data_IF_088196253457
#
_entry.id   IF_088196253457
#
_cell.length_a   1.000
_cell.length_b   1.000
_cell.length_c   1.000
_cell.angle_alpha   90.00
_cell.angle_beta   90.00
_cell.angle_gamma   90.00
#
_symmetry.space_group_name_H-M   'P 1'
#
loop_
_entity.id
_entity.type
_entity.pdbx_description
1 polymer ?
#
# COMPACT_ATOMS: atom_id res chain seq x y z
N UNK A 1 57.46 9.58 -54.11
CA UNK A 1 56.70 10.17 -55.29
C UNK A 1 55.98 11.21 -54.78
N UNK A 2 55.60 12.04 -55.24
CA UNK A 2 54.37 13.16 -54.55
C UNK A 2 53.34 12.19 -55.63
N UNK A 3 52.39 12.21 -55.36
CA UNK A 3 51.13 11.75 -56.12
C UNK A 3 50.21 13.55 -56.40
N UNK A 4 49.86 13.37 -57.62
CA UNK A 4 49.36 14.50 -58.17
C UNK A 4 48.01 14.42 -58.33
N UNK A 5 47.57 14.59 -57.02
CA UNK A 5 46.00 14.52 -57.00
C UNK A 5 45.13 15.72 -57.70
N UNK A 6 43.82 15.18 -58.98
CA UNK A 6 43.28 15.50 -59.99
C UNK A 6 42.07 16.50 -59.07
N UNK A 7 42.06 17.49 -58.78
CA UNK A 7 40.53 18.16 -58.31
C UNK A 7 39.42 18.33 -59.55
N UNK A 8 38.10 17.72 -59.51
CA UNK A 8 37.46 18.35 -60.41
C UNK A 8 36.45 19.12 -59.38
N UNK A 9 36.48 20.52 -60.17
CA UNK A 9 35.26 21.30 -59.60
C UNK A 9 34.61 22.01 -60.64
N UNK A 10 32.96 22.50 -60.45
CA UNK A 10 32.41 22.25 -61.41
C UNK A 10 32.51 23.98 -62.34
N UNK A 11 32.68 24.52 -63.46
CA UNK A 11 32.53 25.58 -63.80
C UNK A 11 31.84 26.67 -63.68
N UNK A 12 32.36 27.63 -62.27
CA UNK A 12 31.28 28.40 -61.49
C UNK A 12 31.18 29.90 -62.77
N UNK A 13 31.96 29.70 -63.48
CA UNK A 13 31.25 31.24 -65.06
C UNK A 13 30.08 30.84 -65.87
N UNK A 14 29.73 29.24 -65.78
CA UNK A 14 28.53 29.01 -66.39
C UNK A 14 27.30 29.25 -65.91
N UNK A 15 27.58 29.62 -64.45
CA UNK A 15 25.97 30.33 -63.56
C UNK A 15 26.23 32.20 -64.08
N UNK A 16 24.66 32.16 -64.19
CA UNK A 16 24.59 33.76 -64.42
C UNK A 16 24.86 34.54 -63.31
N UNK A 17 25.55 35.75 -63.03
CA UNK A 17 25.70 36.33 -61.91
C UNK A 17 24.51 37.13 -61.37
N UNK A 18 24.42 37.03 -60.41
CA UNK A 18 23.20 37.81 -59.85
C UNK A 18 23.76 39.19 -59.41
N UNK A 19 22.61 40.22 -59.55
CA UNK A 19 23.14 41.69 -59.22
C UNK A 19 22.77 42.09 -58.09
N UNK A 20 23.76 42.89 -57.05
CA UNK A 20 23.38 43.46 -56.14
C UNK A 20 21.83 43.35 -55.14
N UNK A 21 20.71 43.68 -56.33
CA UNK A 21 19.50 43.39 -56.32
C UNK A 21 18.94 43.01 -55.77
N UNK A 22 18.98 41.51 -56.71
CA UNK A 22 19.08 40.19 -56.76
C UNK A 22 19.32 39.50 -55.34
N UNK A 23 20.66 39.60 -55.04
CA UNK A 23 21.24 38.86 -53.75
C UNK A 23 20.28 39.83 -52.32
N UNK A 24 19.72 40.92 -52.46
CA UNK A 24 19.35 41.86 -51.57
C UNK A 24 18.00 41.43 -51.18
N UNK A 25 17.01 40.79 -52.70
CA UNK A 25 15.64 40.51 -52.48
C UNK A 25 15.92 39.14 -52.24
N UNK A 26 17.07 38.12 -52.45
CA UNK A 26 16.79 36.64 -52.14
C UNK A 26 17.31 36.80 -50.59
N UNK A 27 18.35 37.85 -50.01
CA UNK A 27 18.10 37.91 -48.26
C UNK A 27 17.12 38.38 -47.73
N UNK A 28 16.23 39.00 -48.49
CA UNK A 28 15.10 39.55 -48.13
C UNK A 28 14.14 37.90 -47.80
N UNK A 29 14.02 37.40 -48.99
CA UNK A 29 13.51 36.07 -48.78
C UNK A 29 13.42 34.98 -48.14
N UNK A 30 15.17 34.92 -47.99
CA UNK A 30 15.34 34.02 -46.71
C UNK A 30 15.38 34.45 -45.39
N UNK A 31 15.45 35.52 -44.69
CA UNK A 31 15.01 35.87 -44.11
C UNK A 31 13.38 35.89 -43.44
N UNK A 32 12.98 36.55 -44.52
CA UNK A 32 11.39 36.12 -44.21
C UNK A 32 10.71 34.84 -44.26
N UNK A 33 11.04 33.53 -45.06
CA UNK A 33 10.87 32.12 -44.64
C UNK A 33 11.77 31.39 -43.61
N UNK A 34 12.56 32.15 -43.16
CA UNK A 34 13.54 31.81 -42.06
C UNK A 34 12.70 31.81 -40.44
N UNK A 35 12.01 33.32 -40.50
CA UNK A 35 11.31 34.08 -39.58
C UNK A 35 9.82 32.90 -39.41
N UNK A 36 8.98 32.74 -40.67
CA UNK A 36 7.89 31.48 -41.02
C UNK A 36 8.17 30.21 -40.21
N UNK A 37 9.48 29.14 -40.66
CA UNK A 37 9.96 28.54 -40.66
C UNK A 37 10.08 28.29 -38.72
N UNK A 38 10.13 29.63 -38.08
CA UNK A 38 10.68 29.57 -36.68
C UNK A 38 9.27 29.39 -36.13
N UNK A 39 8.42 30.27 -36.96
CA UNK A 39 7.06 30.79 -36.29
C UNK A 39 6.09 29.25 -35.73
N UNK A 40 6.23 28.97 -37.22
CA UNK A 40 5.53 27.38 -37.43
C UNK A 40 6.17 26.53 -36.47
N UNK A 41 7.41 26.18 -36.60
CA UNK A 41 8.28 25.50 -35.31
C UNK A 41 7.57 25.29 -33.77
N UNK A 42 7.80 26.68 -33.70
CA UNK A 42 6.95 27.05 -32.27
C UNK A 42 5.52 26.62 -31.87
N UNK A 43 5.07 26.89 -32.98
CA UNK A 43 3.59 26.55 -33.02
C UNK A 43 3.43 24.94 -32.90
N UNK A 44 3.80 24.42 -33.99
CA UNK A 44 4.08 22.81 -33.53
C UNK A 44 4.08 21.95 -32.31
N UNK A 45 5.56 22.70 -31.35
CA UNK A 45 5.56 22.28 -30.30
C UNK A 45 5.02 22.58 -29.43
N UNK A 46 3.81 23.89 -29.91
CA UNK A 46 3.19 24.13 -28.99
C UNK A 46 1.86 22.98 -28.96
N UNK A 47 1.30 22.74 -29.96
CA UNK A 47 0.53 21.84 -29.80
C UNK A 47 0.91 20.61 -30.19
N UNK A 48 2.05 20.16 -30.13
CA UNK A 48 2.45 18.83 -29.55
C UNK A 48 2.38 18.77 -27.95
N UNK A 49 2.62 19.38 -27.63
CA UNK A 49 2.59 19.98 -25.62
C UNK A 49 1.38 19.65 -25.64
N UNK A 50 0.34 20.38 -25.98
CA UNK A 50 -0.91 20.40 -25.35
C UNK A 50 -1.64 18.72 -25.85
N UNK A 51 -1.36 18.33 -27.07
CA UNK A 51 -1.96 17.11 -28.05
C UNK A 51 -1.74 15.81 -26.35
N UNK A 52 0.10 16.18 -26.02
CA UNK A 52 0.66 15.18 -25.10
C UNK A 52 -0.26 15.49 -23.70
N UNK A 53 -0.68 16.14 -23.38
CA UNK A 53 -0.89 16.75 -22.18
C UNK A 53 -2.38 16.01 -22.02
N UNK A 54 -3.19 16.25 -23.02
CA UNK A 54 -5.03 15.95 -23.29
C UNK A 54 -4.68 14.32 -23.16
N UNK A 55 -3.31 13.81 -23.78
CA UNK A 55 -3.43 11.96 -24.22
C UNK A 55 -2.98 11.31 -22.39
N UNK A 56 -2.40 12.35 -21.82
CA UNK A 56 -2.31 12.00 -20.47
C UNK A 56 -3.02 11.83 -20.10
N UNK A 57 -4.42 12.22 -19.70
CA UNK A 57 -5.81 12.44 -19.30
C UNK A 57 -6.47 11.76 -19.40
N UNK A 58 -7.07 10.85 -18.53
CA UNK A 58 -8.18 10.08 -18.80
C UNK A 58 -9.43 10.77 -19.65
N UNK A 59 -10.09 10.16 -20.96
CA UNK A 59 -10.85 10.87 -21.82
C UNK A 59 -11.98 10.77 -20.88
N UNK A 60 -12.76 11.64 -20.99
CA UNK A 60 -14.13 11.52 -20.56
C UNK A 60 -15.54 10.85 -20.16
N UNK A 61 -15.44 9.59 -21.28
CA UNK A 61 -15.95 8.46 -21.02
C UNK A 61 -15.39 7.25 -20.05
N UNK A 62 -13.82 7.46 -20.21
CA UNK A 62 -13.35 6.33 -18.87
C UNK A 62 -13.52 7.30 -17.67
N UNK A 63 -13.42 8.44 -17.74
CA UNK A 63 -13.89 9.04 -15.98
C UNK A 63 -15.18 9.03 -15.58
N UNK A 64 -15.90 8.30 -16.74
CA UNK A 64 -17.86 8.39 -16.51
C UNK A 64 -17.67 7.36 -15.60
N UNK A 65 -16.90 6.00 -16.70
CA UNK A 65 -16.88 5.02 -16.19
C UNK A 65 -16.47 4.30 -14.64
N UNK A 66 -15.41 5.21 -14.26
CA UNK A 66 -14.86 5.00 -12.92
C UNK A 66 -15.23 5.95 -12.35
N UNK A 67 -15.88 7.24 -12.30
CA UNK A 67 -17.28 7.76 -11.00
C UNK A 67 -18.30 6.48 -10.87
N UNK A 68 -18.46 6.13 -11.94
CA UNK A 68 -19.80 4.61 -11.97
C UNK A 68 -18.74 3.79 -11.15
N UNK A 69 -18.03 3.14 -11.31
CA UNK A 69 -17.36 2.26 -10.53
C UNK A 69 -17.06 2.56 -9.13
N UNK A 70 -15.86 4.28 -8.87
CA UNK A 70 -16.27 3.97 -7.56
C UNK A 70 -17.93 4.32 -6.62
N UNK A 71 -18.72 4.90 -7.32
CA UNK A 71 -20.07 4.62 -6.65
C UNK A 71 -20.47 3.73 -6.09
N UNK A 72 -20.34 2.32 -6.96
CA UNK A 72 -20.87 1.38 -7.02
C UNK A 72 -19.93 0.88 -5.92
N UNK A 73 -18.41 0.72 -5.36
CA UNK A 73 -17.68 0.52 -4.09
C UNK A 73 -18.42 1.43 -3.43
N UNK A 74 -18.39 2.30 -3.18
CA UNK A 74 -18.94 3.27 -1.81
C UNK A 74 -20.78 3.10 -1.22
N UNK A 75 -21.63 2.44 -2.63
CA UNK A 75 -22.57 1.73 -2.29
C UNK A 75 -22.48 0.63 -1.25
N UNK A 76 -21.54 -0.27 -2.06
CA UNK A 76 -21.33 -1.75 -1.14
C UNK A 76 -20.65 -1.11 0.03
N UNK A 77 -19.34 -0.48 0.55
CA UNK A 77 -19.44 -0.23 1.61
C UNK A 77 -19.79 0.42 2.36
N UNK A 78 -20.58 1.04 1.71
CA UNK A 78 -21.88 1.75 3.30
C UNK A 78 -22.62 0.27 3.64
N UNK A 79 -23.34 0.06 2.73
CA UNK A 79 -23.95 -1.80 2.92
C UNK A 79 -23.12 -2.11 4.07
N UNK A 80 -22.10 -2.78 3.98
CA UNK A 80 -21.13 -3.37 4.68
C UNK A 80 -21.18 -3.05 6.10
N UNK A 81 -20.83 -1.40 6.28
CA UNK A 81 -21.03 -0.54 7.25
C UNK A 81 -21.89 -1.06 7.98
N UNK A 82 -23.39 -0.58 7.47
CA UNK A 82 -24.69 -0.29 7.86
C UNK A 82 -24.68 -2.14 8.30
N UNK A 83 -24.69 -3.09 7.93
CA UNK A 83 -24.36 -4.43 8.45
C UNK A 83 -23.30 -5.06 9.82
N UNK A 84 -22.21 -4.63 9.97
CA UNK A 84 -21.59 -4.55 10.44
C UNK A 84 -21.97 -3.48 11.98
N UNK A 85 -22.61 -2.62 11.78
CA UNK A 85 -23.26 -1.29 12.89
C UNK A 85 -24.51 -2.47 13.06
N UNK A 86 -25.19 -2.94 12.59
CA UNK A 86 -26.60 -3.48 13.17
C UNK A 86 -26.87 -4.92 13.34
N UNK A 87 -25.32 -5.36 13.71
CA UNK A 87 -24.88 -6.58 14.11
C UNK A 87 -24.94 -6.65 15.57
N UNK A 88 -25.75 -7.44 16.59
CA UNK A 88 -25.91 -7.43 17.93
C UNK A 88 -24.55 -7.75 18.62
N UNK A 89 -23.70 -7.86 17.87
CA UNK A 89 -22.78 -8.47 19.18
C UNK A 89 -21.31 -7.71 19.06
N UNK A 90 -21.78 -6.45 19.05
CA UNK A 90 -20.29 -5.04 19.37
C UNK A 90 -20.11 -5.82 20.83
N UNK A 91 -18.80 -6.32 20.56
CA UNK A 91 -17.94 -5.97 22.33
C UNK A 91 -17.08 -4.79 22.02
N UNK A 92 -17.98 -3.32 23.16
CA UNK A 92 -17.02 -2.29 23.07
C UNK A 92 -15.39 -2.81 23.96
N UNK A 93 -14.89 -1.99 23.41
CA UNK A 93 -13.17 -1.85 23.25
C UNK A 93 -13.13 -1.92 25.28
N UNK A 94 -13.87 -1.50 25.82
CA UNK A 94 -14.48 -1.08 27.04
C UNK A 94 -14.74 -2.56 27.81
N UNK A 95 -15.64 -3.09 27.17
CA UNK A 95 -16.14 -4.57 27.65
C UNK A 95 -15.03 -5.57 27.14
N UNK A 96 -14.58 -5.68 26.38
CA UNK A 96 -13.33 -6.65 25.98
C UNK A 96 -11.99 -6.01 26.84
N UNK A 97 -11.88 -5.10 27.43
CA UNK A 97 -10.45 -4.84 28.56
C UNK A 97 -10.96 -5.48 29.81
N UNK A 98 -12.24 -5.00 30.13
CA UNK A 98 -12.84 -5.55 31.09
C UNK A 98 -12.78 -7.39 31.43
N UNK A 99 -13.27 -7.88 30.58
CA UNK A 99 -13.28 -9.13 30.35
C UNK A 99 -11.88 -9.74 30.09
N UNK A 100 -10.88 -8.85 29.41
CA UNK A 100 -9.33 -9.30 29.79
C UNK A 100 -8.44 -9.11 30.99
N UNK A 101 -9.17 -8.37 31.76
CA UNK A 101 -8.64 -8.16 32.91
C UNK A 101 -9.47 -8.88 33.97
N UNK A 102 -10.25 -9.25 34.00
CA UNK A 102 -11.22 -10.23 34.64
C UNK A 102 -10.56 -11.65 35.07
N UNK A 103 -10.27 -12.25 33.68
CA UNK A 103 -9.35 -13.58 32.97
C UNK A 103 -8.05 -13.53 33.75
N UNK A 104 -7.73 -12.30 33.48
CA UNK A 104 -6.02 -12.15 34.21
C UNK A 104 -6.36 -12.14 35.82
N UNK A 105 -6.54 -11.57 36.02
CA UNK A 105 -6.79 -11.87 37.82
C UNK A 105 -7.35 -12.82 38.12
N UNK A 106 -8.58 -13.51 37.61
CA UNK A 106 -8.92 -15.19 38.13
C UNK A 106 -7.94 -16.48 37.68
N UNK A 107 -6.89 -16.34 36.66
CA UNK A 107 -4.85 -16.96 36.35
C UNK A 107 -4.54 -16.65 36.90
N UNK A 108 -4.51 -15.67 37.61
CA UNK A 108 -3.21 -15.74 38.72
C UNK A 108 -3.97 -15.46 40.22
N UNK A 109 -5.03 -15.67 40.55
CA UNK A 109 -5.62 -16.07 41.48
C UNK A 109 -5.50 -17.64 41.74
N UNK A 110 -6.10 -18.15 40.97
CA UNK A 110 -5.80 -19.64 40.54
C UNK A 110 -4.19 -20.37 40.85
N UNK A 111 -3.43 -19.52 39.97
CA UNK A 111 -1.92 -20.17 40.41
C UNK A 111 -1.94 -19.77 41.28
N UNK A 112 -2.36 -18.80 42.12
CA UNK A 112 -1.60 -18.70 43.41
C UNK A 112 -1.94 -19.34 44.51
N UNK A 113 -3.73 -20.27 44.93
CA UNK A 113 -4.29 -20.92 45.38
C UNK A 113 -3.64 -22.28 45.54
N UNK A 114 -3.75 -22.57 43.84
CA UNK A 114 -3.10 -24.15 43.39
C UNK A 114 -1.92 -23.95 44.53
N UNK A 115 -1.11 -23.32 44.47
CA UNK A 115 0.36 -23.49 44.99
C UNK A 115 0.68 -23.46 46.70
N UNK A 116 -0.72 -22.27 46.87
CA UNK A 116 -0.67 -22.41 49.01
C UNK A 116 -1.51 -23.75 48.68
N UNK A 117 -2.32 -24.32 48.31
CA UNK A 117 -2.89 -25.83 48.79
C UNK A 117 -1.91 -26.83 48.53
N UNK A 118 -0.98 -26.54 47.45
CA UNK A 118 0.15 -27.66 47.03
C UNK A 118 0.51 -28.00 48.13
N UNK A 119 1.68 -26.80 48.73
CA UNK A 119 2.87 -26.53 49.63
C UNK A 119 2.01 -27.00 50.94
N UNK A 120 0.74 -26.37 51.59
CA UNK A 120 0.16 -27.18 52.65
C UNK A 120 0.12 -28.34 52.52
N UNK A 121 -0.87 -29.27 51.64
CA UNK A 121 -0.56 -30.31 51.20
C UNK A 121 0.39 -31.23 51.11
N UNK A 122 1.65 -31.11 50.75
CA UNK A 122 2.80 -31.62 50.89
C UNK A 122 3.55 -31.45 51.74
N UNK A 123 3.30 -30.10 52.94
CA UNK A 123 3.71 -30.41 54.48
C UNK A 123 2.86 -31.25 55.37
N UNK A 124 1.46 -31.43 55.19
CA UNK A 124 0.54 -32.45 56.20
C UNK A 124 1.82 -33.89 55.23
N UNK A 125 1.60 -33.86 54.10
CA UNK A 125 1.94 -35.21 53.51
C UNK A 125 3.40 -36.09 54.06
N UNK A 126 4.13 -35.19 54.74
CA UNK A 126 5.72 -35.41 55.15
C UNK A 126 5.49 -36.17 56.38
N UNK A 127 4.27 -35.66 56.90
CA UNK A 127 4.17 -37.20 58.13
C UNK A 127 3.16 -37.87 57.95
N UNK A 128 2.55 -38.21 57.04
CA UNK A 128 1.57 -38.92 56.92
C UNK A 128 2.04 -40.27 56.53
N UNK A 129 1.40 -41.23 57.35
CA UNK A 129 1.51 -42.31 57.33
C UNK A 129 0.82 -43.34 56.02
N UNK A 130 0.82 -42.90 55.08
CA UNK A 130 -0.15 -43.37 53.87
C UNK A 130 0.13 -42.74 52.37
N UNK A 131 -0.20 -42.90 51.54
CA UNK A 131 -0.44 -42.32 49.87
C UNK A 131 -0.91 -41.33 49.99
N UNK A 132 -0.58 -40.46 49.05
CA UNK A 132 -1.05 -39.28 48.75
C UNK A 132 -2.72 -39.24 48.44
N UNK A 133 -3.00 -40.64 47.40
CA UNK A 133 -4.03 -41.06 46.88
C UNK A 133 -5.26 -40.96 47.99
N UNK A 134 -4.71 -42.43 48.59
CA UNK A 134 -5.43 -42.44 50.22
C UNK A 134 -5.97 -41.02 50.87
N UNK A 135 -5.27 -40.16 51.14
CA UNK A 135 -5.41 -39.46 52.26
C UNK A 135 -5.98 -37.89 50.86
N UNK A 136 -5.74 -37.88 49.47
CA UNK A 136 -6.99 -37.00 48.95
C UNK A 136 -8.46 -37.61 48.91
N UNK A 137 -8.21 -39.09 48.88
CA UNK A 137 -9.66 -39.66 48.75
C UNK A 137 -10.57 -39.42 50.38
N UNK A 138 -9.70 -39.87 51.15
CA UNK A 138 -10.22 -39.97 52.94
C UNK A 138 -10.62 -37.77 53.14
N UNK A 139 -10.09 -37.28 52.78
CA UNK A 139 -10.11 -35.60 53.05
C UNK A 139 -11.17 -35.62 52.15
N UNK A 140 -11.43 -35.58 50.29
CA UNK A 140 -12.38 -35.47 49.31
C UNK A 140 -12.04 -34.12 48.86
N UNK A 141 -10.36 -34.14 48.46
CA UNK A 141 -9.34 -33.54 47.68
C UNK A 141 -9.47 -33.97 46.23
N UNK A 142 -10.15 -32.96 45.37
CA UNK A 142 -10.47 -33.11 44.03
C UNK A 142 -9.37 -31.97 43.26
N UNK A 143 -8.65 -32.30 41.97
CA UNK A 143 -7.46 -32.32 41.32
C UNK A 143 -8.02 -31.31 40.31
N UNK A 144 -7.70 -30.52 39.80
CA UNK A 144 -7.79 -30.32 38.39
C UNK A 144 -7.51 -30.91 37.13
N UNK A 145 -6.26 -31.78 37.33
CA UNK A 145 -5.80 -33.15 36.54
C UNK A 145 -7.34 -33.84 36.42
N UNK A 146 -7.20 -34.49 38.12
CA UNK A 146 -8.42 -35.58 37.96
C UNK A 146 -9.83 -35.07 37.14
N UNK A 147 -10.03 -33.39 36.32
CA UNK A 147 -11.23 -33.31 36.04
C UNK A 147 -10.59 -33.10 34.47
N UNK A 148 -9.66 -32.77 34.11
CA UNK A 148 -9.16 -32.50 32.89
C UNK A 148 -8.93 -31.12 32.82
N UNK A 149 -9.26 -30.56 34.07
CA UNK A 149 -9.29 -28.96 33.51
C UNK A 149 -7.61 -28.33 33.94
N UNK A 150 -7.36 -27.27 32.82
CA UNK A 150 -6.10 -26.74 32.29
C UNK A 150 -6.41 -25.21 32.56
N UNK A 151 -5.26 -24.39 33.19
CA UNK A 151 -5.48 -23.08 33.06
C UNK A 151 -5.35 -22.25 31.53
N UNK A 152 -6.79 -21.64 31.18
CA UNK A 152 -6.51 -21.24 30.06
C UNK A 152 -5.03 -20.43 29.39
N UNK A 153 -4.22 -20.77 28.29
CA UNK A 153 -2.98 -20.02 28.04
C UNK A 153 -3.21 -18.43 27.87
N UNK A 154 -2.15 -17.41 28.66
CA UNK A 154 -2.55 -16.37 28.17
C UNK A 154 -2.63 -15.67 26.78
N UNK A 155 -3.43 -14.94 26.64
CA UNK A 155 -3.76 -14.13 25.36
C UNK A 155 -3.10 -13.13 25.27
#
# INVERSE_FOLDING_TARGET
LGGKQKTAVSRQEQLPAASDAELRGLDGDIAALSAEVTALQQSCRRMEAELKDLNGSLTTPEMAREIEELKKDCAGYAEKLARIKSATNHVTPEEKERVKSRQKLYCKEWRRRKRMATELLDAILEGYPKSKKQFFEEVGIETDEDHNVTLPAAV
#
